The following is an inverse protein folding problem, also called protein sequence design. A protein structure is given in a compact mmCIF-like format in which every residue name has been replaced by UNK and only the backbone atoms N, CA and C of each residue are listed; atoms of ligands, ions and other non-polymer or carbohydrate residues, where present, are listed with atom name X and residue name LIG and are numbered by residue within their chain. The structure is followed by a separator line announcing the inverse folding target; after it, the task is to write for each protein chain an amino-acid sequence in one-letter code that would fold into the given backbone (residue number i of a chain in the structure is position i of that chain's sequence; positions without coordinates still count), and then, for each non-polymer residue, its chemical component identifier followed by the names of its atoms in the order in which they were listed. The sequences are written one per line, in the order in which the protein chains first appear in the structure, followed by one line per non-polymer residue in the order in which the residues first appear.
data_IF_580305580708
#
_entry.id   IF_580305580708
#
_cell.length_a   1.000
_cell.length_b   1.000
_cell.length_c   1.000
_cell.angle_alpha   90.00
_cell.angle_beta   90.00
_cell.angle_gamma   90.00
#
_symmetry.space_group_name_H-M   'P 1'
#
loop_
_entity.id
_entity.type
_entity.pdbx_description
1 polymer ?
#
# COMPACT_ATOMS: atom_id res chain seq x y z
N UNK A 1 3.89 -34.37 -6.98
CA UNK A 1 2.57 -34.82 -6.69
C UNK A 1 2.22 -34.39 -4.89
N UNK A 2 1.76 -35.50 -4.06
CA UNK A 2 1.34 -35.28 -3.01
C UNK A 2 1.95 -34.29 -2.23
N UNK A 3 3.27 -33.70 -1.56
CA UNK A 3 3.96 -33.15 -1.13
C UNK A 3 3.34 -31.80 -1.38
N UNK A 4 3.53 -31.43 -2.89
CA UNK A 4 2.90 -30.23 -3.69
C UNK A 4 1.29 -29.86 -3.18
N UNK A 5 0.55 -30.86 -3.04
CA UNK A 5 -0.78 -30.90 -2.87
C UNK A 5 -1.01 -30.88 -1.36
N UNK A 6 -0.19 -31.18 -0.77
CA UNK A 6 -0.27 -30.72 0.74
C UNK A 6 -0.25 -28.93 1.14
N UNK A 7 1.07 -28.90 0.77
CA UNK A 7 1.70 -27.23 0.66
C UNK A 7 0.54 -26.50 0.26
N UNK A 8 -0.27 -26.60 -1.15
CA UNK A 8 -1.33 -26.01 -1.99
C UNK A 8 -2.55 -26.44 -1.08
N UNK A 9 -3.34 -27.20 -0.54
CA UNK A 9 -4.29 -27.15 0.44
C UNK A 9 -4.06 -26.21 1.64
N UNK A 10 -2.62 -26.38 2.37
CA UNK A 10 -2.54 -25.60 3.44
C UNK A 10 -2.56 -23.96 2.74
N UNK A 11 -2.10 -23.45 1.49
CA UNK A 11 -2.21 -22.12 1.25
C UNK A 11 -3.43 -21.40 1.10
N UNK A 12 -4.42 -22.62 0.87
CA UNK A 12 -6.36 -22.36 0.51
C UNK A 12 -6.75 -22.03 1.81
N UNK A 13 -6.29 -22.69 2.72
CA UNK A 13 -6.63 -23.06 4.08
C UNK A 13 -6.34 -21.84 4.63
N UNK A 14 -4.86 -21.06 4.56
CA UNK A 14 -4.48 -19.77 5.20
C UNK A 14 -5.02 -18.77 4.38
N UNK A 15 -4.67 -18.85 2.93
CA UNK A 15 -5.77 -17.53 2.10
C UNK A 15 -7.04 -17.28 2.77
N UNK A 16 -7.88 -17.85 2.98
CA UNK A 16 -9.82 -18.45 3.28
C UNK A 16 -9.41 -17.89 4.69
N UNK A 17 -8.81 -18.88 5.54
CA UNK A 17 -8.58 -17.67 6.83
C UNK A 17 -8.58 -16.82 7.16
N UNK A 18 -7.39 -16.40 6.92
CA UNK A 18 -6.78 -15.15 6.33
C UNK A 18 -7.82 -13.54 6.21
N UNK A 19 -7.71 -14.05 4.88
CA UNK A 19 -8.92 -12.69 4.06
C UNK A 19 -10.23 -12.89 4.69
N UNK A 20 -11.04 -13.89 4.88
CA UNK A 20 -12.09 -13.73 5.37
C UNK A 20 -12.23 -12.98 6.86
N UNK A 21 -11.11 -13.23 7.97
CA UNK A 21 -10.72 -11.93 8.85
C UNK A 21 -10.13 -11.04 8.62
N UNK A 22 -9.85 -10.24 7.45
CA UNK A 22 -9.33 -9.29 7.17
C UNK A 22 -10.74 -8.63 6.64
N UNK A 23 -11.81 -9.31 5.81
CA UNK A 23 -12.70 -8.70 5.71
C UNK A 23 -13.59 -8.70 6.92
N UNK A 24 -13.74 -9.13 7.81
CA UNK A 24 -14.27 -8.91 8.82
C UNK A 24 -14.22 -8.23 10.06
N UNK A 25 -12.75 -8.43 10.15
CA UNK A 25 -12.19 -7.13 11.10
C UNK A 25 -13.11 -5.98 10.87
N UNK A 26 -12.49 -5.59 9.42
CA UNK A 26 -12.39 -4.08 8.69
C UNK A 26 -13.65 -3.65 8.45
N UNK A 27 -14.91 -4.92 8.33
CA UNK A 27 -16.17 -4.63 8.33
C UNK A 27 -16.81 -3.68 9.39
N UNK A 28 -16.67 -4.79 10.73
CA UNK A 28 -17.00 -4.93 12.14
C UNK A 28 -16.29 -3.41 13.21
N UNK A 29 -14.97 -3.44 12.34
CA UNK A 29 -14.18 -1.92 13.42
C UNK A 29 -14.72 -0.73 12.49
N UNK A 30 -15.66 -0.01 13.16
CA UNK A 30 -15.72 1.68 12.74
C UNK A 30 -14.60 2.12 12.42
N UNK A 31 -13.64 2.26 12.83
CA UNK A 31 -12.15 3.13 12.36
C UNK A 31 -11.58 2.67 11.62
N UNK A 32 -11.40 1.69 11.32
CA UNK A 32 -10.79 0.28 10.14
C UNK A 32 -11.90 0.60 8.58
N UNK A 33 -13.41 0.56 8.58
CA UNK A 33 -14.14 0.78 8.09
C UNK A 33 -14.21 2.28 7.41
N UNK A 34 -13.87 3.18 8.02
CA UNK A 34 -13.69 4.93 7.63
C UNK A 34 -12.69 5.03 6.99
N UNK A 35 -11.66 4.02 6.93
CA UNK A 35 -10.16 4.23 6.34
C UNK A 35 -10.23 4.34 5.34
N UNK A 36 -9.51 5.14 4.37
CA UNK A 36 -9.56 5.27 2.44
C UNK A 36 -8.57 3.49 2.46
N UNK A 37 -7.88 3.36 3.05
CA UNK A 37 -6.84 2.17 2.74
C UNK A 37 -7.99 0.54 2.95
N UNK A 38 -8.58 0.68 3.86
CA UNK A 38 -9.80 -0.01 3.76
C UNK A 38 -10.40 -0.76 2.50
N UNK A 39 -10.53 0.17 1.39
CA UNK A 39 -10.89 0.12 0.25
C UNK A 39 -10.28 -0.87 -0.49
N UNK A 40 -9.00 -0.62 -0.43
CA UNK A 40 -8.19 -1.12 -1.39
C UNK A 40 -7.74 -2.53 -0.76
N UNK A 41 -7.73 -2.49 0.65
CA UNK A 41 -7.59 -3.58 1.35
C UNK A 41 -8.15 -4.75 1.28
N UNK A 42 -9.87 -3.81 1.51
CA UNK A 42 -10.59 -5.43 1.22
C UNK A 42 -11.28 -5.67 -0.50
N UNK A 43 -10.68 -4.54 -1.28
CA UNK A 43 -10.68 -5.09 -2.48
C UNK A 43 -9.85 -6.28 -2.42
N UNK A 44 -8.46 -6.39 -2.27
CA UNK A 44 -7.27 -7.54 -2.26
C UNK A 44 -8.05 -8.22 -1.75
N UNK A 45 -8.47 -8.41 -0.23
CA UNK A 45 -8.83 -9.79 0.40
C UNK A 45 -10.02 -10.54 -0.36
N UNK A 46 -11.05 -9.51 -1.11
CA UNK A 46 -11.93 -10.26 -2.00
C UNK A 46 -11.60 -11.12 -3.28
N UNK A 47 -10.69 -9.87 -4.10
CA UNK A 47 -9.99 -10.94 -4.72
C UNK A 47 -9.17 -11.98 -4.45
N UNK A 48 -8.24 -12.11 -3.30
CA UNK A 48 -7.73 -13.45 -2.86
C UNK A 48 -8.80 -14.26 -2.11
N UNK A 49 -9.64 -14.32 -1.66
CA UNK A 49 -11.00 -14.84 -1.62
C UNK A 49 -11.37 -15.65 -2.64
N UNK A 50 -11.54 -14.96 -3.96
CA UNK A 50 -12.53 -15.91 -5.05
C UNK A 50 -11.18 -16.31 -5.99
N UNK A 51 -9.68 -16.22 -5.52
CA UNK A 51 -8.56 -17.19 -5.82
C UNK A 51 -8.66 -18.03 -4.99
N UNK A 52 -9.13 -18.46 -3.76
CA UNK A 52 -9.23 -19.38 -3.02
C UNK A 52 -10.33 -20.38 -2.98
N UNK A 53 -11.17 -19.22 -3.30
CA UNK A 53 -12.46 -20.39 -3.42
C UNK A 53 -12.48 -20.80 -5.00
N UNK A 54 -12.11 -19.99 -6.04
CA UNK A 54 -12.80 -20.86 -7.50
C UNK A 54 -11.97 -20.87 -8.31
N UNK A 55 -10.24 -20.76 -7.97
CA UNK A 55 -9.09 -20.71 -8.90
C UNK A 55 -8.34 -22.02 -8.50
N UNK A 56 -7.66 -21.85 -6.92
CA UNK A 56 -6.90 -22.71 -6.32
C UNK A 56 -8.09 -23.98 -6.07
N UNK A 57 -8.75 -24.29 -5.90
CA UNK A 57 -9.09 -25.58 -5.70
C UNK A 57 -9.57 -26.97 -7.22
N UNK A 58 -9.21 -25.92 -8.15
CA UNK A 58 -9.05 -26.60 -9.45
C UNK A 58 -8.00 -27.13 -9.85
N UNK A 59 -7.14 -25.85 -9.64
CA UNK A 59 -5.56 -25.91 -9.52
C UNK A 59 -5.29 -27.12 -8.80
N UNK A 60 -5.68 -27.43 -7.51
CA UNK A 60 -5.51 -28.27 -6.69
C UNK A 60 -5.81 -29.94 -7.19
N UNK A 61 -6.85 -29.82 -7.78
CA UNK A 61 -7.93 -31.16 -8.60
C UNK A 61 -7.59 -31.44 -9.20
N UNK A 62 -6.94 -30.87 -10.51
CA UNK A 62 -5.69 -30.98 -11.45
C UNK A 62 -4.46 -31.48 -11.32
N UNK A 63 -3.54 -30.90 -10.40
CA UNK A 63 -2.61 -31.62 -9.84
C UNK A 63 -3.08 -33.11 -9.72
N UNK A 64 -3.58 -33.50 -7.92
CA UNK A 64 -4.29 -34.53 -7.85
C UNK A 64 -4.74 -35.53 -8.93
N UNK A 65 -5.63 -34.89 -10.04
CA UNK A 65 -6.25 -36.26 -10.72
C UNK A 65 -5.17 -35.88 -12.26
N UNK A 66 -3.88 -35.71 -11.67
CA UNK A 66 -2.93 -35.82 -13.10
C UNK A 66 -3.07 -35.04 -14.31
N UNK A 67 -3.59 -33.77 -13.75
CA UNK A 67 -4.20 -32.83 -15.02
C UNK A 67 -5.44 -33.15 -16.08
N UNK A 68 -5.77 -34.56 -15.45
CA UNK A 68 -7.82 -34.63 -16.02
C UNK A 68 -9.00 -33.82 -15.37
N UNK A 69 -9.66 -33.26 -16.78
CA UNK A 69 -10.45 -32.02 -16.38
C UNK A 69 -11.78 -33.09 -16.41
N UNK A 70 -12.84 -33.05 -15.58
CA UNK A 70 -13.84 -33.95 -15.36
C UNK A 70 -14.92 -32.82 -15.70
N UNK A 71 -15.13 -31.47 -15.20
CA UNK A 71 -16.08 -30.19 -14.82
C UNK A 71 -16.45 -30.00 -16.52
N UNK A 72 -16.18 -30.27 -17.58
CA UNK A 72 -16.48 -30.17 -18.83
C UNK A 72 -16.20 -28.01 -19.16
N UNK A 73 -16.71 -28.17 -20.45
CA UNK A 73 -16.39 -26.80 -21.12
C UNK A 73 -16.63 -25.23 -20.15
N UNK A 74 -18.00 -25.79 -19.76
CA UNK A 74 -18.28 -24.17 -18.77
C UNK A 74 -17.69 -24.13 -17.24
N UNK A 75 -17.27 -24.81 -16.79
CA UNK A 75 -16.28 -25.03 -15.69
C UNK A 75 -15.12 -24.50 -16.08
N UNK A 76 -14.76 -25.05 -17.06
CA UNK A 76 -13.22 -24.92 -17.84
C UNK A 76 -12.72 -23.38 -18.17
N UNK A 77 -14.18 -22.72 -18.69
CA UNK A 77 -14.10 -21.35 -18.95
C UNK A 77 -14.31 -20.36 -17.47
N UNK A 78 -15.10 -20.89 -16.73
CA UNK A 78 -15.16 -19.73 -15.39
C UNK A 78 -13.85 -20.13 -14.67
N UNK A 79 -13.38 -21.08 -14.57
CA UNK A 79 -11.73 -21.48 -13.77
C UNK A 79 -10.99 -20.93 -14.63
N UNK A 80 -10.63 -20.36 -15.42
CA UNK A 80 -9.41 -19.62 -16.56
C UNK A 80 -10.03 -17.96 -16.38
N UNK A 81 -11.19 -17.94 -17.04
CA UNK A 81 -11.99 -16.38 -16.24
C UNK A 81 -11.38 -16.15 -15.75
N UNK A 82 -11.79 -16.51 -14.09
CA UNK A 82 -11.91 -16.33 -12.84
C UNK A 82 -10.21 -15.72 -12.37
N UNK A 83 -9.20 -17.16 -12.93
CA UNK A 83 -8.10 -16.53 -12.69
C UNK A 83 -7.56 -15.04 -13.61
N UNK A 84 -7.89 -15.00 -14.87
CA UNK A 84 -7.61 -13.78 -15.84
C UNK A 84 -8.29 -12.73 -14.80
N UNK A 85 -9.10 -12.82 -14.11
CA UNK A 85 -9.90 -11.45 -13.40
C UNK A 85 -9.05 -11.28 -12.42
N UNK A 86 -8.95 -12.18 -11.40
CA UNK A 86 -8.45 -12.17 -9.71
C UNK A 86 -7.20 -11.72 -9.75
N UNK A 87 -6.34 -12.04 -10.45
CA UNK A 87 -4.97 -11.84 -10.47
C UNK A 87 -4.31 -10.39 -10.86
N UNK A 88 -5.14 -9.85 -11.65
CA UNK A 88 -4.77 -8.36 -12.38
C UNK A 88 -5.80 -7.63 -11.36
N UNK A 89 -7.03 -8.09 -10.84
CA UNK A 89 -7.37 -7.45 -10.24
C UNK A 89 -7.00 -7.09 -8.57
N UNK A 90 -6.20 -8.33 -7.98
CA UNK A 90 -5.12 -8.01 -6.83
C UNK A 90 -3.92 -6.70 -7.33
N UNK A 91 -2.98 -6.91 -8.12
CA UNK A 91 -2.16 -6.34 -8.81
C UNK A 91 -2.46 -4.73 -8.89
N UNK A 92 -3.60 -4.85 -9.60
CA UNK A 92 -4.25 -3.08 -9.78
C UNK A 92 -4.66 -2.31 -8.52
N UNK A 93 -4.76 -3.02 -7.83
CA UNK A 93 -5.67 -3.03 -6.18
C UNK A 93 -4.42 -2.53 -5.52
N UNK A 94 -3.39 -3.09 -5.32
CA UNK A 94 -2.02 -2.82 -4.78
C UNK A 94 -1.52 -1.66 -5.77
N UNK A 95 -1.36 -1.42 -6.65
CA UNK A 95 -1.17 -0.23 -7.58
C UNK A 95 -1.63 0.83 -7.17
N UNK A 96 -2.98 0.86 -6.78
CA UNK A 96 -4.18 2.09 -6.02
C UNK A 96 -3.74 2.48 -4.71
N UNK A 97 -3.35 1.60 -3.86
CA UNK A 97 -2.65 1.46 -2.66
C UNK A 97 -1.42 1.85 -2.66
N UNK A 98 -0.65 2.02 -3.59
CA UNK A 98 0.76 2.21 -3.32
C UNK A 98 0.69 3.89 -3.92
N UNK A 99 0.02 3.92 -5.31
CA UNK A 99 -0.40 5.45 -5.37
C UNK A 99 -0.69 6.48 -4.28
N UNK A 100 -2.32 6.18 -3.69
CA UNK A 100 -2.71 6.57 -2.47
C UNK A 100 -1.15 7.15 -1.44
N UNK A 101 -0.84 5.93 -0.90
CA UNK A 101 0.59 6.40 -0.22
C UNK A 101 1.60 7.45 -0.36
N UNK A 102 2.04 6.49 -1.86
CA UNK A 102 2.90 7.76 -2.09
C UNK A 102 2.20 9.18 -2.15
N UNK A 103 0.84 9.28 -2.75
CA UNK A 103 0.63 10.78 -2.80
C UNK A 103 0.20 11.30 -1.25
N UNK A 104 -0.25 10.95 -0.38
CA UNK A 104 -0.37 10.88 1.34
C UNK A 104 1.03 10.95 1.73
N UNK A 105 2.34 10.27 1.36
CA UNK A 105 3.65 10.79 2.04
C UNK A 105 4.21 11.95 1.07
N UNK A 106 4.24 12.46 -0.39
CA UNK A 106 4.57 13.82 -1.01
C UNK A 106 3.89 14.91 -0.48
N UNK A 107 2.53 14.77 -0.01
CA UNK A 107 1.48 16.08 0.30
C UNK A 107 1.98 17.11 1.36
N UNK A 108 2.50 18.40 1.44
CA UNK A 108 2.09 19.26 2.57
C UNK A 108 1.20 18.83 3.43
N UNK A 109 1.27 18.86 5.03
CA UNK A 109 0.47 18.71 5.66
C UNK A 109 -1.06 19.36 6.04
N UNK A 110 -0.51 20.63 5.31
CA UNK A 110 -1.63 21.96 5.84
C UNK A 110 -2.20 21.45 3.96
N UNK A 111 -1.74 21.54 3.38
CA UNK A 111 -2.96 21.17 1.80
C UNK A 111 -3.82 20.19 2.21
N UNK A 112 -3.65 19.06 3.19
CA UNK A 112 -4.22 17.71 3.36
C UNK A 112 -5.26 18.16 4.22
N UNK A 113 -5.27 19.14 5.27
CA UNK A 113 -6.14 20.33 6.35
C UNK A 113 -7.48 20.65 5.59
N UNK A 114 -6.77 21.14 4.29
CA UNK A 114 -7.72 22.21 3.26
C UNK A 114 -8.19 21.58 2.41
N UNK A 115 -7.90 20.24 1.60
CA UNK A 115 -8.34 19.71 0.45
C UNK A 115 -7.71 17.94 0.15
N UNK A 116 -8.70 17.18 1.21
CA UNK A 116 -8.32 15.70 0.40
C UNK A 116 -8.11 15.37 -0.73
N UNK A 117 -7.35 15.47 -1.08
CA UNK A 117 -7.06 14.76 -2.90
C UNK A 117 -8.01 13.51 -3.20
N UNK A 118 -7.54 12.75 -2.19
CA UNK A 118 -8.32 11.11 -1.89
C UNK A 118 -9.44 11.08 -0.92
N UNK A 119 -11.02 10.86 -1.52
CA UNK A 119 -11.96 10.85 -0.02
C UNK A 119 -12.17 9.82 -0.46
N UNK A 120 -12.87 8.67 0.71
CA UNK A 120 -13.58 7.31 0.65
C UNK A 120 -14.43 7.40 -0.63
N UNK A 121 -15.11 7.62 -0.80
CA UNK A 121 -16.24 7.68 -2.21
C UNK A 121 -15.33 7.71 -3.49
N UNK A 122 -14.24 8.69 -3.74
CA UNK A 122 -13.27 8.68 -4.88
C UNK A 122 -12.52 7.43 -5.05
N UNK A 123 -12.13 6.53 -3.55
CA UNK A 123 -11.40 5.43 -3.21
C UNK A 123 -12.00 3.97 -3.87
N UNK A 124 -13.18 4.05 -3.30
CA UNK A 124 -14.90 3.13 -3.77
C UNK A 124 -14.82 3.57 -5.01
N UNK A 125 -14.64 4.30 -5.76
CA UNK A 125 -15.42 4.51 -7.17
C UNK A 125 -14.07 3.88 -8.04
N UNK A 126 -12.47 4.00 -7.59
CA UNK A 126 -11.73 3.76 -8.35
C UNK A 126 -11.79 2.14 -8.01
N UNK A 127 -11.75 1.55 -7.05
CA UNK A 127 -12.40 -0.01 -7.21
C UNK A 127 -13.36 -0.41 -7.61
N UNK A 128 -14.19 0.23 -7.79
CA UNK A 128 -15.59 -0.25 -8.53
C UNK A 128 -15.28 -0.55 -10.01
N UNK A 129 -14.63 0.43 -10.43
CA UNK A 129 -13.77 1.29 -12.16
C UNK A 129 -13.04 -0.34 -12.24
N UNK A 130 -11.88 -0.42 -11.70
CA UNK A 130 -11.01 -1.45 -11.54
C UNK A 130 -11.94 -2.87 -11.39
N UNK A 131 -12.47 -3.24 -11.14
CA UNK A 131 -13.27 -4.66 -11.05
C UNK A 131 -13.73 -4.70 -12.33
N UNK A 132 -14.59 -3.41 -12.86
CA UNK A 132 -15.60 -3.82 -13.90
C UNK A 132 -14.47 -3.85 -15.00
N UNK A 133 -13.35 -3.44 -14.90
CA UNK A 133 -12.08 -3.26 -16.20
C UNK A 133 -11.69 -4.84 -16.10
N UNK A 134 -10.89 -5.24 -14.65
CA UNK A 134 -10.42 -6.78 -14.66
C UNK A 134 -11.27 -8.28 -14.98
N UNK A 135 -12.90 -7.96 -14.79
CA UNK A 135 -14.18 -8.78 -15.16
C UNK A 135 -13.91 -8.31 -16.91
N UNK A 136 -14.37 -6.96 -17.45
CA UNK A 136 -14.50 -6.82 -18.94
C UNK A 136 -13.53 -7.33 -19.57
N UNK A 137 -11.97 -7.61 -19.07
CA UNK A 137 -11.10 -7.75 -20.21
C UNK A 137 -11.00 -9.11 -19.92
N UNK A 138 -10.92 -10.12 -18.74
CA UNK A 138 -11.32 -11.62 -18.79
C UNK A 138 -12.00 -11.70 -19.25
N UNK A 139 -13.15 -11.82 -19.75
CA UNK A 139 -14.55 -12.15 -20.61
C UNK A 139 -14.01 -12.43 -21.83
N UNK A 140 -13.36 -11.19 -22.42
CA UNK A 140 -12.92 -11.27 -23.99
C UNK A 140 -12.61 -12.73 -24.50
N UNK A 141 -11.77 -13.51 -24.01
CA UNK A 141 -11.57 -15.09 -24.80
C UNK A 141 -13.23 -15.49 -24.83
N UNK A 142 -13.94 -15.50 -24.03
CA UNK A 142 -15.07 -16.56 -23.97
C UNK A 142 -15.83 -15.47 -25.13
N UNK A 143 -15.62 -14.05 -25.53
CA UNK A 143 -16.77 -13.88 -26.45
C UNK A 143 -15.57 -13.76 -27.88
N UNK A 144 -14.75 -14.86 -27.53
CA UNK A 144 -13.70 -14.98 -29.27
C UNK A 144 -12.70 -14.21 -29.53
N UNK A 145 -11.95 -14.12 -28.33
CA UNK A 145 -10.40 -13.93 -28.51
C UNK A 145 -9.49 -14.92 -27.66
N UNK A 146 -10.27 -16.31 -27.65
CA UNK A 146 -9.82 -17.43 -27.51
C UNK A 146 -9.36 -18.09 -29.10
N UNK A 147 -8.40 -19.09 -28.80
CA UNK A 147 -6.93 -19.41 -30.13
C UNK A 147 -8.29 -20.90 -31.00
N UNK A 148 -8.87 -21.64 -30.00
CA UNK A 148 -9.06 -22.87 -30.39
C UNK A 148 -11.07 -22.38 -29.73
N UNK A 149 -11.95 -23.03 -30.87
CA UNK A 149 -13.17 -22.95 -30.84
C UNK A 149 -14.10 -23.58 -29.45
N UNK A 150 -12.88 -24.48 -29.11
CA UNK A 150 -13.91 -25.50 -27.37
C UNK A 150 -11.99 -25.07 -26.69
N UNK A 151 -12.39 -25.06 -25.55
CA UNK A 151 -11.30 -24.89 -24.10
C UNK A 151 -10.67 -26.13 -23.66
N UNK A 152 -11.78 -27.09 -23.79
CA UNK A 152 -11.93 -28.74 -23.38
C UNK A 152 -11.63 -29.23 -24.52
N UNK A 153 -10.80 -30.41 -24.27
CA UNK A 153 -10.48 -31.38 -25.60
C UNK A 153 -9.83 -32.68 -25.21
N UNK A 154 -9.95 -34.07 -25.54
CA UNK A 154 -9.20 -34.80 -25.07
C UNK A 154 -8.89 -35.13 -23.15
N UNK A 155 -10.04 -34.74 -22.59
CA UNK A 155 -9.91 -34.54 -20.81
C UNK A 155 -9.09 -33.24 -20.63
N UNK A 156 -8.65 -32.43 -21.47
CA UNK A 156 -7.98 -31.52 -20.81
C UNK A 156 -8.58 -30.57 -20.79
N UNK A 157 -8.87 -29.40 -20.15
CA UNK A 157 -8.77 -28.08 -19.85
C UNK A 157 -7.69 -26.99 -20.25
N UNK A 158 -7.83 -26.76 -21.86
CA UNK A 158 -6.55 -25.81 -21.83
C UNK A 158 -6.81 -24.18 -21.59
N UNK A 159 -6.08 -23.51 -21.53
CA UNK A 159 -5.45 -22.26 -21.09
C UNK A 159 -6.25 -21.39 -22.49
N UNK A 160 -6.90 -21.76 -23.31
CA UNK A 160 -7.34 -21.45 -24.29
C UNK A 160 -7.07 -19.84 -24.74
N UNK A 161 -6.19 -19.25 -25.38
CA UNK A 161 -5.92 -17.88 -24.91
C UNK A 161 -5.55 -17.62 -26.76
N UNK A 162 -5.70 -16.50 -27.04
CA UNK A 162 -5.10 -15.54 -28.39
C UNK A 162 -3.85 -15.43 -28.25
N UNK A 163 -2.52 -15.31 -29.35
CA UNK A 163 -1.11 -14.90 -28.89
C UNK A 163 -1.63 -13.20 -28.88
N UNK A 164 -2.35 -12.59 -29.09
CA UNK A 164 -3.00 -11.17 -29.01
C UNK A 164 -3.28 -10.53 -27.16
N UNK A 165 -4.46 -11.66 -27.20
CA UNK A 165 -4.82 -11.45 -25.93
C UNK A 165 -3.68 -11.54 -24.57
N UNK A 166 -2.85 -12.46 -24.78
CA UNK A 166 -1.92 -13.03 -23.94
C UNK A 166 -0.86 -11.92 -24.17
N UNK A 167 -0.69 -11.23 -24.53
CA UNK A 167 0.67 -10.30 -24.97
C UNK A 167 0.05 -8.74 -24.27
N UNK A 168 -0.89 -8.95 -24.38
CA UNK A 168 -1.96 -7.70 -24.28
C UNK A 168 -2.06 -7.69 -22.81
N UNK A 169 -2.80 -8.75 -22.09
CA UNK A 169 -2.79 -9.11 -20.92
C UNK A 169 -1.40 -8.92 -20.12
N UNK A 170 -0.76 -10.11 -20.70
CA UNK A 170 0.60 -10.03 -19.88
C UNK A 170 1.74 -8.06 -19.60
N UNK A 171 1.60 -7.42 -20.45
CA UNK A 171 1.92 -6.43 -20.72
C UNK A 171 0.74 -5.54 -19.52
N UNK A 172 -0.41 -4.81 -19.86
CA UNK A 172 -1.27 -4.40 -19.06
C UNK A 172 -1.66 -4.39 -17.98
N UNK A 173 -2.02 -5.53 -17.53
CA UNK A 173 -2.46 -6.50 -16.03
C UNK A 173 -0.99 -6.30 -15.14
N UNK A 174 0.09 -6.86 -16.15
CA UNK A 174 1.38 -7.30 -14.95
C UNK A 174 2.38 -6.61 -15.44
N UNK A 175 2.95 -6.32 -16.30
CA UNK A 175 4.62 -6.03 -16.41
C UNK A 175 4.41 -4.63 -15.90
N UNK A 176 3.43 -3.53 -16.67
CA UNK A 176 3.32 -2.45 -16.53
C UNK A 176 3.06 -2.10 -14.91
N UNK A 177 1.76 -2.35 -14.66
CA UNK A 177 1.80 -2.56 -12.83
C UNK A 177 2.75 -2.89 -12.44
N UNK A 178 3.55 -3.66 -12.13
CA UNK A 178 4.66 -4.14 -11.81
C UNK A 178 5.85 -2.80 -11.52
N UNK A 179 5.70 -2.98 -12.53
CA UNK A 179 6.87 -1.90 -12.93
C UNK A 179 6.62 -0.85 -12.73
N UNK A 180 5.43 0.17 -12.42
CA UNK A 180 5.15 1.13 -11.67
C UNK A 180 4.58 0.92 -10.08
N UNK A 181 4.33 -0.12 -9.76
CA UNK A 181 4.26 0.07 -8.66
C UNK A 181 5.74 -0.47 -7.49
N UNK A 182 6.22 -1.27 -8.46
CA UNK A 182 7.99 -1.47 -7.98
C UNK A 182 8.71 0.37 -7.79
N UNK A 183 8.54 0.96 -8.31
CA UNK A 183 9.15 2.18 -9.12
C UNK A 183 8.77 3.41 -7.80
N UNK A 184 7.04 3.61 -7.80
CA UNK A 184 7.01 4.36 -7.01
C UNK A 184 6.59 3.75 -5.48
N UNK A 185 6.80 2.36 -5.34
CA UNK A 185 7.11 2.04 -3.60
C UNK A 185 8.70 1.91 -3.21
N UNK A 186 9.73 1.63 -4.36
CA UNK A 186 11.36 2.25 -3.83
C UNK A 186 10.79 3.69 -3.47
N UNK A 187 10.71 4.41 -4.34
CA UNK A 187 10.62 6.18 -4.30
C UNK A 187 9.94 6.03 -2.93
N UNK A 188 8.69 6.01 -2.85
CA UNK A 188 7.99 5.74 -1.59
C UNK A 188 8.85 5.98 -0.26
N UNK A 189 9.62 4.33 -0.10
CA UNK A 189 10.23 3.69 0.67
C UNK A 189 11.84 4.80 1.00
N UNK A 190 12.67 5.08 0.22
CA UNK A 190 13.14 5.92 -0.03
C UNK A 190 12.99 7.75 1.04
N UNK A 191 12.06 7.80 0.64
CA UNK A 191 11.50 9.47 1.35
C UNK A 191 10.98 9.20 2.72
N UNK A 192 10.64 7.69 2.86
CA UNK A 192 10.10 7.77 4.45
C UNK A 192 11.13 7.07 5.42
N UNK A 193 12.32 6.54 4.54
CA UNK A 193 13.60 6.47 5.03
C UNK A 193 14.17 7.73 5.54
N UNK A 194 14.26 8.21 4.23
CA UNK A 194 14.94 10.18 4.73
C UNK A 194 14.23 11.02 5.80
N UNK A 195 12.82 10.84 5.82
CA UNK A 195 12.15 11.28 6.96
C UNK A 195 12.47 10.74 8.57
N UNK A 196 12.76 9.59 8.40
CA UNK A 196 12.91 8.62 9.67
C UNK A 196 14.46 8.93 10.29
N UNK A 197 15.24 9.36 9.42
CA UNK A 197 16.54 9.37 9.81
C UNK A 197 16.59 10.91 9.05
N UNK A 198 16.30 12.07 9.34
CA UNK A 198 16.44 13.54 8.80
C UNK A 198 18.28 13.48 9.59
N UNK A 199 19.36 14.21 8.19
CA UNK A 199 20.55 14.79 8.35
C UNK A 199 20.94 14.95 9.58
N UNK A 200 21.63 15.02 10.42
CA UNK A 200 22.35 15.74 11.75
C UNK A 200 22.69 17.15 11.31
N UNK A 201 22.57 17.55 10.21
CA UNK A 201 23.02 19.23 9.90
C UNK A 201 22.06 19.96 10.98
N UNK A 202 23.26 20.99 12.31
CA UNK A 202 23.04 22.12 12.74
C UNK A 202 22.79 22.18 14.11
N UNK A 203 23.50 20.99 14.70
CA UNK A 203 23.06 20.95 16.32
C UNK A 203 24.55 21.82 16.98
N UNK A 204 25.23 22.00 16.40
CA UNK A 204 26.31 22.87 16.87
C UNK A 204 26.20 24.30 16.52
N UNK A 205 25.41 24.77 15.58
CA UNK A 205 25.40 26.70 15.28
C UNK A 205 24.57 27.38 16.02
N UNK A 206 23.78 26.56 17.17
CA UNK A 206 22.51 27.30 17.94
C UNK A 206 23.34 27.67 19.30
N UNK A 207 24.57 27.54 19.60
CA UNK A 207 24.95 28.13 21.14
C UNK A 207 25.85 29.21 20.52
N UNK A 208 27.13 29.25 19.60
CA UNK A 208 27.86 30.44 19.69
C UNK A 208 26.80 31.99 19.49
N UNK A 209 26.12 32.14 18.80
CA UNK A 209 25.53 33.53 18.97
C UNK A 209 24.48 34.06 19.90
N UNK A 210 24.41 33.08 20.76
CA UNK A 210 24.10 33.57 22.38
C UNK A 210 24.81 34.50 22.76
N UNK A 211 26.15 33.82 23.02
CA UNK A 211 27.37 34.09 23.82
C UNK A 211 28.12 35.39 23.65
N UNK A 212 27.87 35.32 22.47
CA UNK A 212 28.35 36.94 21.73
C UNK A 212 27.71 38.33 22.64
N UNK A 213 26.57 38.22 22.18
CA UNK A 213 25.14 39.04 22.55
C UNK A 213 25.74 39.73 23.97
N UNK A 214 25.77 38.76 25.04
CA UNK A 214 26.32 38.96 26.01
C UNK A 214 27.63 39.15 26.74
N UNK A 215 28.36 39.58 25.65
CA UNK A 215 29.96 40.41 26.05
C UNK A 215 29.68 41.67 25.56
N UNK A 216 28.90 41.89 24.39
CA UNK A 216 29.34 43.66 23.58
C UNK A 216 28.32 44.44 24.74
N UNK A 217 27.46 43.66 25.84
CA UNK A 217 26.98 44.29 26.98
C UNK A 217 27.38 44.83 28.10
N UNK A 218 28.65 44.78 28.48
CA UNK A 218 29.47 44.72 29.52
C UNK A 218 30.90 45.36 29.55
N UNK A 219 31.32 45.53 28.39
CA UNK A 219 32.54 46.60 28.12
C UNK A 219 32.22 47.68 27.25
N UNK A 220 31.76 48.77 28.28
CA UNK A 220 31.87 50.25 28.20
C UNK A 220 31.66 50.85 29.40
N UNK A 221 32.57 50.78 30.58
CA UNK A 221 32.52 51.38 31.68
C UNK A 221 33.78 51.97 31.93
N UNK A 222 34.23 53.00 31.42
CA UNK A 222 35.84 53.82 31.51
C UNK A 222 35.57 54.73 31.68
N UNK A 223 36.47 55.50 33.24
CA UNK A 223 36.13 57.10 32.93
C UNK A 223 36.98 58.00 32.65
N UNK A 224 36.26 59.47 31.89
CA UNK A 224 36.92 60.15 32.06
C UNK A 224 36.44 61.40 31.78
N UNK A 225 36.99 62.34 33.06
CA UNK A 225 36.46 64.16 32.93
C UNK A 225 35.32 64.74 32.67
N UNK A 226 35.07 65.97 33.45
CA UNK A 226 34.15 66.69 33.51
C UNK A 226 34.25 68.61 32.52
N UNK A 227 33.51 69.30 32.44
CA UNK A 227 33.20 70.17 32.48
C UNK A 227 31.91 70.58 32.17
N UNK A 228 31.12 71.86 32.94
CA UNK A 228 30.53 72.40 32.36
C UNK A 228 28.96 72.00 32.64
N UNK A 229 27.51 72.56 32.53
CA UNK A 229 27.20 73.59 32.97
C UNK A 229 25.51 73.93 33.60
N UNK A 230 25.20 74.74 34.25
CA UNK A 230 23.60 75.65 34.61
C UNK A 230 22.70 74.81 33.82
N UNK A 231 21.90 73.88 34.72
CA UNK A 231 20.51 74.36 35.65
C UNK A 231 19.33 75.23 34.39
N UNK A 232 18.20 75.21 34.68
CA UNK A 232 17.07 74.50 34.86
C UNK A 232 15.93 74.89 34.59
N UNK A 233 14.65 74.56 34.13
CA UNK A 233 13.41 74.63 33.97
C UNK A 233 11.96 73.87 33.96
N UNK A 234 10.92 74.00 34.95
CA UNK A 234 9.55 73.08 34.63
C UNK A 234 9.53 71.57 34.77
N UNK A 235 8.80 70.98 35.41
CA UNK A 235 7.26 71.64 35.84
C UNK A 235 5.64 70.97 35.27
N UNK A 236 5.37 69.95 35.51
CA UNK A 236 3.72 70.03 34.86
C UNK A 236 3.89 69.04 33.72
N UNK A 237 2.75 68.20 33.29
CA UNK A 237 1.94 67.46 34.10
C UNK A 237 1.20 66.43 33.89
N UNK A 238 0.24 65.85 34.84
CA UNK A 238 -0.64 64.18 34.30
C UNK A 238 -1.93 64.41 33.92
N UNK A 239 -2.76 63.48 33.59
CA UNK A 239 -2.48 62.17 33.40
C UNK A 239 -2.32 61.97 31.98
N UNK A 240 -3.00 61.52 30.58
CA UNK A 240 -4.14 60.29 30.55
C UNK A 240 -3.91 59.44 30.01
N UNK A 241 -4.74 58.79 29.55
CA UNK A 241 -5.52 57.12 29.19
C UNK A 241 -4.91 57.21 27.40
N UNK A 242 -4.48 56.34 26.94
CA UNK A 242 -4.53 55.00 26.02
C UNK A 242 -4.02 53.57 26.44
N UNK A 243 -5.31 52.61 26.73
CA UNK A 243 -5.09 51.85 26.74
C UNK A 243 -5.08 50.58 25.92
N UNK A 244 -3.77 49.81 25.50
CA UNK A 244 -3.69 49.07 24.96
C UNK A 244 -3.54 47.13 25.75
N UNK A 245 -4.56 46.33 25.37
CA UNK A 245 -4.79 45.44 25.41
C UNK A 245 -3.49 44.49 25.63
N UNK A 246 -2.60 44.29 25.69
CA UNK A 246 -1.42 43.30 25.34
C UNK A 246 -0.68 42.42 26.82
N UNK A 247 -1.30 41.03 27.20
CA UNK A 247 -0.55 40.45 28.21
C UNK A 247 -0.72 38.75 27.52
N UNK A 248 -2.38 38.40 27.97
CA UNK A 248 -3.01 37.26 27.82
C UNK A 248 -3.17 36.36 26.84
N UNK A 249 -3.08 36.59 25.78
CA UNK A 249 -2.92 35.54 24.35
C UNK A 249 -2.06 34.88 24.07
N UNK A 250 -0.77 35.48 24.12
CA UNK A 250 0.27 34.74 23.92
C UNK A 250 1.00 33.18 24.66
N UNK A 251 0.07 32.96 25.52
CA UNK A 251 0.90 31.72 26.26
C UNK A 251 -0.24 30.23 25.50
N UNK A 252 -1.48 30.96 25.27
CA UNK A 252 -2.32 29.53 24.88
C UNK A 252 -1.94 29.31 23.17
N UNK A 253 -1.46 30.46 22.47
CA UNK A 253 -1.15 30.46 21.18
C UNK A 253 0.23 29.83 21.05
N UNK A 254 1.20 30.11 21.78
CA UNK A 254 2.38 29.06 21.86
C UNK A 254 2.38 27.84 21.82
N UNK A 255 0.69 27.40 23.33
CA UNK A 255 0.54 25.88 23.92
C UNK A 255 -0.25 25.21 22.36
N UNK A 256 -1.22 25.92 21.58
CA UNK A 256 -1.63 25.29 20.81
C UNK A 256 -0.59 24.97 19.83
N UNK A 257 0.30 25.77 19.18
CA UNK A 257 1.27 25.72 18.28
C UNK A 257 2.31 24.20 18.35
N UNK A 258 2.88 24.06 19.67
CA UNK A 258 2.95 23.55 20.50
C UNK A 258 2.45 21.69 20.04
N UNK A 259 1.26 21.65 20.49
CA UNK A 259 0.12 20.31 20.35
C UNK A 259 -0.06 20.33 18.62
N UNK A 260 0.18 21.10 17.69
CA UNK A 260 -0.25 20.80 16.62
C UNK A 260 0.76 20.24 15.90
N UNK A 261 2.54 20.75 16.36
CA UNK A 261 3.34 20.10 16.12
C UNK A 261 3.50 18.95 16.62
N UNK A 262 3.06 18.47 17.91
CA UNK A 262 3.03 16.96 18.13
C UNK A 262 2.22 15.85 17.25
N UNK A 263 0.91 16.71 16.86
CA UNK A 263 0.27 15.90 16.15
C UNK A 263 0.93 15.36 14.85
N UNK A 264 0.84 16.77 14.33
CA UNK A 264 1.86 16.72 12.84
C UNK A 264 3.06 15.29 12.68
N UNK A 265 3.77 15.27 13.50
CA UNK A 265 4.98 14.43 13.90
C UNK A 265 4.31 12.85 14.16
N UNK A 266 3.24 13.04 15.04
CA UNK A 266 2.58 11.48 15.29
C UNK A 266 1.20 10.96 13.80
N UNK A 267 1.53 12.24 13.11
CA UNK A 267 0.76 11.21 11.55
C UNK A 267 1.90 11.52 10.98
N UNK A 268 3.34 12.15 10.66
CA UNK A 268 4.00 11.46 9.81
C UNK A 268 4.65 10.10 10.41
N UNK A 269 4.71 9.50 11.60
CA UNK A 269 5.22 8.98 11.69
C UNK A 269 4.53 7.52 11.47
N UNK A 270 2.97 7.71 11.52
CA UNK A 270 2.06 6.67 11.43
C UNK A 270 2.12 6.39 9.89
N UNK A 271 2.11 7.59 8.76
CA UNK A 271 2.09 7.88 6.74
C UNK A 271 3.64 6.63 7.36
N UNK A 272 5.00 7.19 7.39
CA UNK A 272 6.22 6.15 7.68
C UNK A 272 5.42 5.00 8.17
N UNK A 273 5.02 4.79 8.86
CA UNK A 273 5.28 3.03 9.16
C UNK A 273 4.36 2.40 8.13
N UNK A 274 3.15 3.15 7.89
CA UNK A 274 2.12 2.55 6.76
C UNK A 274 2.85 2.45 5.56
N UNK A 275 3.73 3.20 5.25
CA UNK A 275 4.32 3.16 3.66
C UNK A 275 5.08 2.11 3.72
N UNK A 276 5.99 1.22 5.04
CA UNK A 276 7.07 0.45 5.21
C UNK A 276 5.75 -0.54 5.42
N UNK A 277 4.71 -0.78 5.53
CA UNK A 277 3.73 -1.84 5.32
C UNK A 277 3.33 -2.37 3.91
N UNK A 278 3.07 -1.37 3.37
CA UNK A 278 3.10 -0.80 2.02
C UNK A 278 4.16 -1.76 0.90
N UNK A 279 5.45 -0.89 1.19
CA UNK A 279 6.27 -1.68 0.63
C UNK A 279 6.61 -3.48 0.76
N UNK A 280 6.08 -3.83 2.21
CA UNK A 280 6.70 -5.30 2.31
C UNK A 280 5.62 -6.01 1.61
N UNK A 281 3.98 -5.33 1.28
CA UNK A 281 3.05 -5.96 0.49
C UNK A 281 3.13 -6.19 -1.04
N UNK A 282 3.77 -4.82 -1.59
CA UNK A 282 4.35 -5.13 -3.13
C UNK A 282 5.17 -5.84 -3.10
N UNK A 283 6.36 -5.96 -2.11
CA UNK A 283 7.75 -6.83 -2.38
C UNK A 283 7.16 -8.36 -2.28
N UNK A 284 6.55 -8.65 -1.12
CA UNK A 284 6.11 -9.85 -1.31
C UNK A 284 5.02 -10.25 -3.26
N UNK A 285 4.22 -9.50 -3.33
CA UNK A 285 3.97 -9.76 -4.48
C UNK A 285 4.80 -9.87 -5.59
N UNK A 286 5.94 -9.10 -5.74
CA UNK A 286 6.68 -9.22 -6.29
C UNK A 286 7.21 -10.41 -6.63
N UNK A 287 7.83 -10.88 -5.49
CA UNK A 287 8.92 -11.66 -5.29
C UNK A 287 8.13 -13.75 -5.55
N UNK A 288 6.79 -13.10 -5.23
CA UNK A 288 5.72 -14.46 -5.17
C UNK A 288 5.13 -14.69 -6.73
N UNK A 289 5.23 -13.76 -7.54
CA UNK A 289 4.26 -13.88 -8.75
C UNK A 289 5.12 -13.59 -9.96
N UNK A 290 6.27 -12.78 -9.83
CA UNK A 290 7.33 -12.72 -10.66
C UNK A 290 7.87 -14.18 -11.20
N UNK A 291 8.48 -14.68 -10.82
CA UNK A 291 8.85 -16.30 -11.51
C UNK A 291 8.12 -16.90 -12.67
N UNK A 292 6.60 -16.51 -11.63
CA UNK A 292 5.31 -17.34 -12.39
C UNK A 292 5.21 -16.88 -13.82
N UNK A 293 5.08 -15.53 -13.50
CA UNK A 293 4.82 -14.91 -14.57
C UNK A 293 5.96 -14.53 -16.04
N UNK A 294 7.46 -14.36 -15.50
CA UNK A 294 8.04 -14.75 -16.38
C UNK A 294 8.18 -15.75 -17.44
N UNK A 295 7.84 -17.06 -16.72
CA UNK A 295 7.87 -18.39 -17.38
C UNK A 295 6.64 -18.56 -18.26
N UNK A 296 5.42 -17.78 -17.61
CA UNK A 296 3.93 -18.23 -18.55
C UNK A 296 4.35 -17.09 -19.79
N UNK A 297 4.68 -16.10 -19.66
CA UNK A 297 5.19 -15.38 -20.64
C UNK A 297 6.36 -15.64 -21.85
N UNK A 298 7.23 -16.59 -21.56
CA UNK A 298 8.60 -16.99 -21.94
C UNK A 298 8.24 -18.41 -22.92
N UNK A 299 7.00 -19.06 -21.99
CA UNK A 299 6.37 -20.10 -22.67
C UNK A 299 5.48 -19.61 -24.23
N UNK A 300 4.93 -18.23 -23.47
CA UNK A 300 3.86 -18.24 -24.84
C UNK A 300 4.70 -17.20 -26.06
N UNK A 301 5.63 -16.60 -25.76
CA UNK A 301 6.95 -15.69 -26.73
C UNK A 301 7.78 -16.73 -27.41
N UNK A 302 8.32 -17.69 -26.87
CA UNK A 302 9.42 -18.65 -27.06
C UNK A 302 9.46 -20.06 -27.62
N UNK A 303 8.89 -20.20 -28.68
CA UNK A 303 8.42 -21.91 -28.96
C UNK A 303 9.51 -22.91 -28.92
N UNK A 304 10.82 -22.44 -28.71
CA UNK A 304 12.04 -23.33 -28.17
C UNK A 304 11.81 -23.29 -26.80
N UNK A 305 12.16 -22.49 -26.16
CA UNK A 305 11.64 -22.40 -24.52
C UNK A 305 10.93 -23.15 -24.09
N UNK A 306 9.50 -23.17 -24.56
CA UNK A 306 8.13 -23.83 -24.60
C UNK A 306 8.36 -25.10 -24.38
N UNK A 307 9.12 -25.86 -25.05
CA UNK A 307 9.22 -27.18 -25.55
C UNK A 307 10.20 -27.60 -23.85
N UNK A 308 11.49 -26.90 -23.83
CA UNK A 308 11.68 -27.12 -22.59
C UNK A 308 11.52 -27.02 -21.28
N UNK A 309 10.50 -25.75 -21.41
CA UNK A 309 9.56 -25.67 -19.84
C UNK A 309 8.36 -26.45 -19.94
N UNK A 310 8.09 -27.30 -20.99
CA UNK A 310 7.02 -28.46 -21.16
C UNK A 310 7.85 -29.60 -20.83
N UNK A 311 9.09 -29.84 -20.73
CA UNK A 311 9.91 -31.12 -20.11
C UNK A 311 9.77 -30.86 -18.10
N UNK A 312 9.21 -29.96 -18.17
CA UNK A 312 9.43 -29.94 -16.52
C UNK A 312 8.52 -28.71 -15.97
N UNK A 313 6.60 -29.46 -16.19
CA UNK A 313 5.68 -28.91 -15.44
C UNK A 313 5.71 -28.48 -13.86
N UNK A 314 6.18 -29.37 -13.45
CA UNK A 314 6.51 -29.45 -11.98
C UNK A 314 6.93 -27.51 -11.61
N UNK A 315 7.78 -27.30 -12.73
CA UNK A 315 7.96 -25.62 -12.48
C UNK A 315 7.20 -24.79 -12.48
N UNK A 316 6.58 -24.95 -13.57
CA UNK A 316 5.32 -23.88 -13.71
C UNK A 316 4.48 -24.15 -12.10
N UNK A 317 4.04 -25.31 -12.02
CA UNK A 317 3.08 -26.03 -10.74
C UNK A 317 4.11 -24.76 -9.43
N UNK A 318 4.91 -24.89 -9.41
CA UNK A 318 5.98 -24.67 -7.88
C UNK A 318 6.08 -23.11 -8.03
N UNK A 319 5.99 -22.45 -9.23
CA UNK A 319 6.24 -20.79 -9.16
C UNK A 319 4.63 -20.71 -9.04
N UNK A 320 3.74 -20.79 -9.46
CA UNK A 320 2.26 -20.44 -9.31
C UNK A 320 1.52 -20.67 -8.25
N UNK A 321 2.15 -21.68 -7.24
CA UNK A 321 2.03 -22.22 -5.68
C UNK A 321 2.81 -21.30 -5.40
N UNK A 322 3.84 -20.60 -5.49
CA UNK A 322 4.56 -19.50 -4.80
C UNK A 322 3.31 -18.13 -4.98
N UNK A 323 3.11 -17.97 -6.32
CA UNK A 323 2.05 -16.97 -6.63
C UNK A 323 0.85 -16.72 -5.75
N UNK A 324 0.57 -17.99 -5.18
CA UNK A 324 -0.50 -17.83 -4.64
C UNK A 324 -0.51 -18.00 -2.97
N UNK A 325 0.50 -18.15 -3.02
CA UNK A 325 1.59 -17.77 -1.27
C UNK A 325 0.53 -16.57 -0.80
N UNK A 326 1.12 -15.61 -1.70
CA UNK A 326 0.96 -14.62 -1.87
C UNK A 326 -0.14 -14.08 -0.82
N UNK A 327 -1.56 -14.15 -1.61
CA UNK A 327 -2.94 -14.31 -1.00
C UNK A 327 -2.56 -14.71 0.90
N UNK A 328 -2.10 -15.77 1.23
CA UNK A 328 -1.73 -16.25 2.70
C UNK A 328 -1.11 -15.26 3.43
N UNK A 329 0.31 -14.32 2.65
CA UNK A 329 0.89 -13.80 3.14
C UNK A 329 0.40 -12.36 3.55
N UNK A 330 -0.57 -11.90 2.47
CA UNK A 330 -1.48 -10.51 2.51
C UNK A 330 -2.35 -10.08 4.19
N UNK A 331 -3.04 -11.20 4.86
CA UNK A 331 -3.30 -11.06 6.00
C UNK A 331 -2.33 -10.97 6.71
N UNK A 332 -1.25 -11.92 6.97
CA UNK A 332 -0.12 -11.68 7.94
C UNK A 332 0.47 -10.57 8.10
N UNK A 333 0.81 -9.77 6.49
CA UNK A 333 1.69 -8.43 6.82
C UNK A 333 0.56 -7.48 7.10
N UNK A 334 -0.92 -7.66 7.27
CA UNK A 334 -1.24 -6.62 7.68
C UNK A 334 -1.62 -6.96 9.41
N UNK A 335 -1.97 -7.92 9.68
CA UNK A 335 -2.09 -8.30 11.14
C UNK A 335 -0.59 -7.85 12.02
N UNK A 336 0.80 -8.28 11.38
CA UNK A 336 1.64 -7.86 12.06
C UNK A 336 2.04 -6.63 12.21
N UNK A 337 2.39 -5.80 11.15
CA UNK A 337 2.14 -3.80 10.87
C UNK A 337 1.56 -3.15 10.96
N UNK A 338 0.63 -3.11 11.19
CA UNK A 338 -0.64 -2.49 11.62
C UNK A 338 -0.78 -2.24 13.22
N UNK A 339 -0.33 -1.14 14.37
CA UNK A 339 -1.18 -1.58 15.46
C UNK A 339 -2.20 -1.32 15.73
N UNK A 340 -2.87 -0.91 14.93
CA UNK A 340 -4.64 -0.64 14.97
C UNK A 340 -5.71 -1.83 14.41
N UNK A 341 -4.74 -2.83 13.06
CA UNK A 341 -5.81 -3.87 12.57
C UNK A 341 -5.38 -4.98 13.63
N UNK A 342 -4.64 -4.84 14.02
CA UNK A 342 -3.73 -6.04 15.83
C UNK A 342 -4.84 -5.53 16.52
N UNK A 343 -4.80 -4.22 17.68
CA UNK A 343 -5.90 -4.24 18.29
C UNK A 343 -7.45 -4.33 18.05
N UNK A 344 -7.54 -4.06 16.76
CA UNK A 344 -9.17 -4.95 15.96
C UNK A 344 -9.42 -6.46 15.93
N UNK A 345 -8.27 -7.19 15.90
CA UNK A 345 -8.40 -8.34 16.00
C UNK A 345 -8.34 -8.76 17.26
N UNK A 346 -7.34 -8.42 18.20
CA UNK A 346 -7.56 -8.74 19.58
C UNK A 346 -8.48 -8.64 20.26
N UNK A 347 -9.27 -7.26 19.83
CA UNK A 347 -10.51 -6.70 20.46
C UNK A 347 -11.84 -7.08 19.74
N UNK A 348 -11.88 -8.03 18.43
CA UNK A 348 -12.85 -8.90 18.27
C UNK A 348 -12.80 -10.04 18.67
N UNK A 349 -11.92 -10.99 18.70
CA UNK A 349 -11.57 -12.48 19.74
C UNK A 349 -11.92 -12.16 20.88
N UNK A 350 -11.90 -11.01 22.06
CA UNK A 350 -12.04 -10.75 23.03
C UNK A 350 -13.48 -10.07 23.10
N UNK A 351 -14.25 -10.00 22.17
CA UNK A 351 -15.94 -9.75 22.05
C UNK A 351 -16.67 -11.70 21.98
N UNK A 352 -16.27 -12.67 21.05
CA UNK A 352 -16.38 -13.31 21.05
C UNK A 352 -16.23 -14.95 22.68
N UNK A 353 -15.61 -14.69 23.21
CA UNK A 353 -15.30 -14.87 24.83
C UNK A 353 -15.82 -13.65 25.75
#
# INVERSE_FOLDING_TARGET
MVTYSIFYAIIIIASLLGNITVCVVILNTRSLRQSINSCFILSLAVSDLITACLVMPFDLELIISFQRWIHGEIMCNVWTTTYLMAVPTSILSLLALTVYRYRLLQEPLDIYKASPLMTRRRASIVVCCLWAYSMLFSLAPVFGWKRLPRSVNYEYCYFNLSLTYSVLSSMINFVIPVIIASFLNCRMFCVAIKRAHPPKTGRRAGKTKHMSRLKEKRGNVSVAKQESIEDPARLGTVQESSNSPTSEQQPVESMRSRHEAILIRKLQQRNIRAARTTFLIVFSFVVCWLPHSFLSITYILCRKCAIDIAKHPELLTFFLMLGYLNSAINPVLYSFRSSEFKKAVKDFIRRRR
#
